data_IF_868096379761
#
_entry.id   IF_868096379761
#
_cell.length_a   1.000
_cell.length_b   1.000
_cell.length_c   1.000
_cell.angle_alpha   90.00
_cell.angle_beta   90.00
_cell.angle_gamma   90.00
#
_symmetry.space_group_name_H-M   'P 1'
#
loop_
_entity.id
_entity.type
_entity.pdbx_description
1 polymer ?
#
# COMPACT_ATOMS: atom_id res chain seq x y z
N UNK A 1 1.48 -23.06 -15.26
CA UNK A 1 1.90 -21.76 -14.19
C UNK A 1 0.75 -22.63 -13.28
N UNK A 2 1.35 -22.35 -11.78
CA UNK A 2 0.35 -22.68 -10.99
C UNK A 2 0.28 -21.23 -9.67
N UNK A 3 -1.15 -20.56 -9.40
CA UNK A 3 -1.17 -19.24 -9.04
C UNK A 3 -0.51 -19.74 -7.03
N UNK A 4 -0.05 -19.18 -6.50
CA UNK A 4 -0.09 -19.63 -4.61
C UNK A 4 -0.92 -19.45 -4.17
N UNK A 5 -1.40 -18.01 -4.30
CA UNK A 5 -2.40 -16.95 -3.86
C UNK A 5 -3.05 -16.30 -4.90
N UNK A 6 -4.65 -16.27 -4.49
CA UNK A 6 -5.60 -15.61 -4.73
C UNK A 6 -6.47 -14.87 -4.13
N UNK A 7 -6.78 -13.46 -4.29
CA UNK A 7 -6.85 -12.58 -3.28
C UNK A 7 -8.46 -11.79 -3.80
N UNK A 8 -9.69 -11.51 -3.18
CA UNK A 8 -10.64 -10.94 -3.46
C UNK A 8 -11.14 -9.93 -2.81
N UNK A 9 -10.92 -8.86 -3.24
CA UNK A 9 -11.64 -7.62 -2.67
C UNK A 9 -13.01 -7.17 -3.30
N UNK A 10 -13.65 -7.15 -2.48
CA UNK A 10 -14.71 -6.60 -2.49
C UNK A 10 -15.79 -5.17 -1.68
N UNK A 11 -15.38 -4.51 -2.04
CA UNK A 11 -15.12 -2.69 -1.32
C UNK A 11 -16.88 -2.49 -0.96
N UNK A 12 -17.54 -2.62 -1.81
CA UNK A 12 -19.16 -2.84 -1.85
C UNK A 12 -19.60 -3.78 -1.22
N UNK A 13 -19.16 -4.85 -0.98
CA UNK A 13 -20.07 -6.23 -0.13
C UNK A 13 -21.23 -6.64 -1.18
N UNK A 14 -20.51 -6.83 -2.91
CA UNK A 14 -21.21 -7.31 -3.45
C UNK A 14 -21.38 -8.65 -3.63
N UNK A 15 -20.43 -9.46 -3.02
CA UNK A 15 -19.88 -10.95 -3.51
C UNK A 15 -20.09 -11.60 -2.21
N UNK A 16 -19.89 -10.49 -1.11
CA UNK A 16 -19.38 -11.33 0.41
C UNK A 16 -19.79 -10.29 1.41
N UNK A 17 -20.03 -10.47 2.89
CA UNK A 17 -20.28 -9.87 3.98
C UNK A 17 -18.56 -9.48 4.47
N UNK A 18 -17.33 -10.32 3.42
CA UNK A 18 -15.83 -9.78 3.40
C UNK A 18 -15.28 -9.11 3.02
N UNK A 19 -14.73 -7.64 3.19
CA UNK A 19 -14.09 -6.91 2.42
C UNK A 19 -12.45 -8.04 1.47
N UNK A 20 -12.22 -8.52 2.26
CA UNK A 20 -11.09 -8.67 1.80
C UNK A 20 -10.82 -10.51 2.03
N UNK A 21 -10.98 -11.06 1.10
CA UNK A 21 -10.87 -13.04 1.20
C UNK A 21 -9.24 -13.44 0.46
N UNK A 22 -8.98 -13.81 0.86
CA UNK A 22 -7.49 -14.36 0.94
C UNK A 22 -7.69 -15.90 0.50
N UNK A 23 -7.04 -16.56 -0.28
CA UNK A 23 -6.61 -18.05 -0.71
C UNK A 23 -5.48 -18.83 -0.99
N UNK A 24 -4.83 -19.84 -0.46
CA UNK A 24 -3.81 -20.42 -0.86
C UNK A 24 -4.11 -21.58 -1.61
N UNK A 25 -3.34 -21.89 -2.75
CA UNK A 25 -3.06 -22.96 -3.82
C UNK A 25 -2.79 -24.10 -2.53
N UNK A 26 -3.36 -25.16 -2.00
CA UNK A 26 -3.09 -26.51 -1.84
C UNK A 26 -3.66 -27.40 -2.48
N UNK A 27 -2.71 -28.75 -2.62
CA UNK A 27 -3.25 -29.30 -3.06
C UNK A 27 -4.05 -29.88 -4.12
N UNK A 28 -3.90 -28.69 -5.36
CA UNK A 28 -4.53 -28.78 -6.49
C UNK A 28 -5.62 -27.74 -6.10
N UNK A 29 -5.83 -27.22 -5.04
CA UNK A 29 -7.48 -26.52 -4.91
C UNK A 29 -7.09 -25.33 -3.87
N UNK A 30 -8.19 -24.00 -3.95
CA UNK A 30 -7.68 -22.55 -3.51
C UNK A 30 -8.40 -22.82 -2.04
N UNK A 31 -7.68 -22.70 -0.67
CA UNK A 31 -8.27 -22.63 0.57
C UNK A 31 -8.01 -21.58 1.20
N UNK A 32 -9.60 -21.10 2.00
CA UNK A 32 -9.64 -19.64 2.28
C UNK A 32 -8.12 -19.58 3.74
N UNK A 33 -7.62 -18.12 3.23
CA UNK A 33 -6.55 -17.62 4.40
C UNK A 33 -7.17 -16.97 5.13
N UNK A 34 -6.54 -16.89 6.37
CA UNK A 34 -7.21 -15.66 7.31
C UNK A 34 -6.37 -14.56 7.78
N UNK A 35 -4.86 -14.66 7.03
CA UNK A 35 -3.99 -13.30 6.95
C UNK A 35 -3.78 -13.37 5.32
N UNK A 36 -3.89 -12.14 5.28
CA UNK A 36 -3.26 -11.64 3.92
C UNK A 36 -1.37 -11.81 4.26
N UNK A 37 -1.06 -12.10 4.58
CA UNK A 37 0.96 -12.19 4.56
C UNK A 37 1.23 -13.65 3.50
N UNK A 38 1.77 -12.84 3.26
CA UNK A 38 2.51 -13.99 1.67
C UNK A 38 3.96 -13.97 1.78
N UNK A 39 4.82 -14.96 2.82
CA UNK A 39 5.99 -15.33 3.53
C UNK A 39 7.20 -15.47 2.37
N UNK A 40 6.73 -16.24 1.53
CA UNK A 40 7.08 -16.63 -0.20
C UNK A 40 7.94 -15.13 -0.61
N UNK A 41 6.99 -14.39 -0.94
CA UNK A 41 7.15 -13.06 -1.46
C UNK A 41 7.89 -11.88 -0.08
N UNK A 42 7.37 -12.36 1.44
CA UNK A 42 7.95 -11.02 1.99
C UNK A 42 7.18 -10.24 1.58
N UNK A 43 5.90 -9.89 1.27
CA UNK A 43 4.59 -9.08 0.99
C UNK A 43 3.41 -8.94 2.04
N UNK A 44 2.85 -8.15 2.48
CA UNK A 44 1.35 -8.19 2.62
C UNK A 44 0.25 -7.89 2.08
N UNK A 45 -0.88 -8.06 2.03
CA UNK A 45 -1.77 -7.03 1.71
C UNK A 45 -2.46 -6.27 2.39
N UNK A 46 -2.92 -4.86 2.89
CA UNK A 46 -3.69 -4.16 3.82
C UNK A 46 -4.79 -3.03 3.14
N UNK A 47 -5.82 -2.81 3.83
CA UNK A 47 -6.62 -1.82 3.17
C UNK A 47 -6.21 -0.55 3.59
N UNK A 48 -6.01 0.26 2.68
CA UNK A 48 -5.58 1.97 2.97
C UNK A 48 -6.32 2.84 3.10
N UNK A 49 -6.72 3.73 3.65
CA UNK A 49 -7.80 4.72 3.18
C UNK A 49 -7.16 6.46 2.87
N UNK A 50 -7.32 6.55 1.85
CA UNK A 50 -6.95 7.88 1.53
C UNK A 50 -7.34 8.14 -0.34
N UNK A 51 -6.15 9.54 -0.79
CA UNK A 51 -6.73 9.44 -1.70
C UNK A 51 -5.43 9.10 -3.02
N UNK A 52 -5.86 7.92 -3.85
CA UNK A 52 -5.45 7.51 -5.00
C UNK A 52 -5.80 8.08 -6.29
N UNK A 53 -4.58 8.34 -7.33
CA UNK A 53 -5.10 8.85 -8.51
C UNK A 53 -6.69 9.87 -8.50
N UNK A 54 -6.39 10.72 -7.43
CA UNK A 54 -7.63 11.69 -7.05
C UNK A 54 -8.79 11.36 -6.87
N UNK A 55 -9.09 9.68 -6.74
CA UNK A 55 -10.00 9.51 -5.74
C UNK A 55 -9.65 9.20 -4.37
N UNK A 56 -10.70 9.28 -3.14
CA UNK A 56 -10.53 9.11 -2.00
C UNK A 56 -11.41 8.19 -1.88
N UNK A 57 -10.94 6.97 -1.52
CA UNK A 57 -11.35 5.36 -1.10
C UNK A 57 -10.50 4.81 -0.07
N UNK A 58 -11.24 3.10 0.53
CA UNK A 58 -10.40 2.29 0.98
C UNK A 58 -9.66 1.59 -0.48
N UNK A 59 -8.11 1.66 -0.56
CA UNK A 59 -7.60 1.38 -1.56
C UNK A 59 -6.98 -0.32 -0.69
N UNK A 60 -6.89 -1.20 -1.68
CA UNK A 60 -6.03 -2.53 -1.50
C UNK A 60 -4.69 -2.16 -1.63
N UNK A 61 -3.46 -2.11 -0.84
CA UNK A 61 -2.27 -1.60 -0.60
C UNK A 61 -1.25 -2.75 -0.50
N UNK A 62 0.03 -3.13 -1.18
CA UNK A 62 1.33 -4.19 -0.68
C UNK A 62 1.61 -3.14 1.05
N UNK A 63 2.21 -4.14 1.52
CA UNK A 63 2.47 -3.63 3.07
C UNK A 63 4.16 -4.62 3.34
N UNK A 64 4.98 -4.26 3.97
CA UNK A 64 5.99 -4.39 4.90
C UNK A 64 5.75 -5.49 5.46
N UNK A 65 6.95 -6.23 6.33
CA UNK A 65 6.11 -7.38 6.97
C UNK A 65 5.61 -6.55 8.41
N UNK A 66 6.10 -5.06 8.78
CA UNK A 66 5.59 -4.28 9.77
C UNK A 66 4.30 -3.77 9.75
N UNK A 67 3.68 -3.81 8.29
CA UNK A 67 2.73 -3.83 8.07
C UNK A 67 2.33 -2.66 7.55
N UNK A 68 3.57 -1.77 7.33
CA UNK A 68 3.76 -0.37 6.48
C UNK A 68 3.65 -0.06 5.15
N UNK A 69 2.13 0.30 4.57
CA UNK A 69 2.23 0.66 2.97
C UNK A 69 3.36 0.76 2.05
N UNK A 70 3.86 -0.08 1.51
CA UNK A 70 5.12 0.46 0.02
C UNK A 70 4.12 1.18 -0.56
N UNK A 71 5.03 2.29 -0.53
CA UNK A 71 4.85 3.90 -1.15
C UNK A 71 5.00 3.71 -3.05
N UNK A 72 3.15 4.18 -3.56
CA UNK A 72 3.80 4.17 -4.82
C UNK A 72 5.13 5.07 -5.67
N UNK A 73 5.55 5.25 -6.65
CA UNK A 73 6.87 5.78 -7.05
C UNK A 73 6.70 7.30 -7.04
N UNK A 74 5.28 7.69 -7.53
CA UNK A 74 4.49 8.76 -7.40
C UNK A 74 4.53 9.74 -6.29
N UNK A 75 4.14 8.51 -5.15
CA UNK A 75 4.17 9.09 -4.04
C UNK A 75 5.45 9.52 -3.63
N UNK A 76 6.79 8.97 -3.91
CA UNK A 76 7.82 8.84 -3.34
C UNK A 76 8.36 9.97 -4.15
N UNK A 77 7.88 10.91 -5.15
CA UNK A 77 8.41 11.46 -6.18
C UNK A 77 8.07 12.98 -5.24
N UNK A 78 6.19 12.80 -5.41
CA UNK A 78 6.11 13.90 -4.24
C UNK A 78 6.65 14.42 -3.06
N UNK A 79 6.47 12.93 -2.49
CA UNK A 79 7.96 13.30 -0.56
C UNK A 79 9.29 14.37 -1.29
N UNK A 80 9.93 13.58 -2.04
CA UNK A 80 11.43 14.25 -2.06
C UNK A 80 10.67 15.30 -2.61
N UNK A 81 9.74 16.19 -3.75
CA UNK A 81 9.76 17.26 -4.10
C UNK A 81 9.00 18.54 -2.56
N UNK A 82 8.87 17.96 -1.84
CA UNK A 82 8.30 18.40 -0.73
C UNK A 82 9.48 18.54 0.30
N UNK A 83 10.28 17.61 0.24
CA UNK A 83 11.65 17.84 1.20
C UNK A 83 12.52 18.85 0.79
N UNK A 84 12.78 18.59 -0.71
CA UNK A 84 13.65 19.33 -1.44
C UNK A 84 13.29 21.31 -1.41
N UNK A 85 11.85 21.53 -1.51
CA UNK A 85 11.32 22.97 -1.23
C UNK A 85 11.53 23.52 -0.22
N UNK A 86 11.35 22.27 1.15
CA UNK A 86 11.36 22.60 2.47
C UNK A 86 13.19 22.89 2.66
N UNK A 87 13.98 22.30 2.28
CA UNK A 87 15.42 22.66 2.38
C UNK A 87 15.31 24.01 1.69
N UNK A 88 15.20 24.20 0.46
CA UNK A 88 15.08 25.82 -0.28
C UNK A 88 14.76 26.87 0.50
N UNK A 89 13.47 26.76 1.01
CA UNK A 89 12.83 27.26 2.40
C UNK A 89 13.29 27.79 3.31
N UNK A 90 14.47 27.10 4.06
CA UNK A 90 15.22 26.90 5.28
C UNK A 90 16.56 27.70 4.90
N UNK A 91 17.43 27.61 3.58
CA UNK A 91 18.32 27.85 2.99
C UNK A 91 17.94 29.71 3.36
N UNK A 92 17.23 29.70 2.31
CA UNK A 92 16.93 31.20 2.23
C UNK A 92 16.57 31.88 3.53
N UNK A 93 16.15 31.48 3.95
CA UNK A 93 15.85 31.90 5.68
C UNK A 93 17.30 31.79 6.13
N UNK A 94 18.39 31.28 6.17
CA UNK A 94 19.77 30.89 6.91
C UNK A 94 20.35 32.51 6.42
N UNK A 95 19.88 32.51 4.75
CA UNK A 95 21.33 33.59 4.38
C UNK A 95 20.51 34.85 4.49
N UNK A 96 19.42 35.00 4.65
CA UNK A 96 19.04 36.38 5.32
C UNK A 96 18.97 36.58 6.67
N UNK A 97 19.58 36.00 7.67
CA UNK A 97 19.79 36.17 8.91
C UNK A 97 21.54 36.57 9.23
N UNK A 98 22.00 36.73 8.20
CA UNK A 98 23.69 36.58 8.43
C UNK A 98 23.78 37.92 7.35
N UNK A 99 23.01 38.47 7.26
CA UNK A 99 23.29 40.10 6.53
C UNK A 99 22.88 40.87 7.84
#
# INVERSE_FOLDING_TARGET
>A
LKIPYYVVYDPLQKLSKTFLQVFQLQNNSYIPKNDAWFADINLGLTLWNGVFENVNDTWLRWCDESGNVIKTGDEITAEKDAEISQKDTQISQKDVEIF
#
